data_IF_380987127324
#
_entry.id   IF_380987127324
#
_cell.length_a   1.000
_cell.length_b   1.000
_cell.length_c   1.000
_cell.angle_alpha   90.00
_cell.angle_beta   90.00
_cell.angle_gamma   90.00
#
_symmetry.space_group_name_H-M   'P 1'
#
loop_
_entity.id
_entity.type
_entity.pdbx_description
1 polymer ?
#
# COMPACT_ATOMS: atom_id res chain seq x y z
N UNK A 1 -3.98 -18.27 -5.77
CA UNK A 1 -5.03 -18.00 -4.35
C UNK A 1 -4.37 -17.40 -3.43
N UNK A 2 -4.15 -16.47 -2.44
CA UNK A 2 -3.51 -16.64 -1.46
C UNK A 2 -3.80 -17.44 -0.22
N UNK A 3 -2.82 -17.87 0.41
CA UNK A 3 -2.64 -18.51 1.83
C UNK A 3 -2.99 -17.83 3.05
N UNK A 4 -3.89 -18.52 3.41
CA UNK A 4 -4.62 -17.25 4.63
C UNK A 4 -3.26 -17.75 6.03
N UNK A 5 -2.87 -16.46 6.14
CA UNK A 5 -2.20 -16.68 7.41
C UNK A 5 -2.17 -16.13 8.96
N UNK A 6 -1.55 -16.06 9.83
CA UNK A 6 -2.00 -16.42 11.25
C UNK A 6 -1.50 -14.72 11.42
N UNK A 7 -2.20 -14.19 12.50
CA UNK A 7 -2.01 -12.76 12.76
C UNK A 7 -0.56 -12.74 13.21
N UNK A 8 0.10 -13.31 13.92
CA UNK A 8 1.17 -13.60 14.27
C UNK A 8 2.54 -13.64 13.21
N UNK A 9 2.04 -14.29 11.90
CA UNK A 9 2.87 -13.86 11.10
C UNK A 9 3.61 -12.91 10.15
N UNK A 10 4.74 -13.10 9.54
CA UNK A 10 4.85 -12.23 8.74
C UNK A 10 3.77 -10.97 7.95
N UNK A 11 3.69 -9.97 8.32
CA UNK A 11 2.71 -9.12 7.42
C UNK A 11 3.51 -8.43 6.46
N UNK A 12 3.23 -8.80 5.12
CA UNK A 12 3.90 -7.62 4.05
C UNK A 12 2.93 -6.41 3.80
N UNK A 13 1.22 -6.37 4.21
CA UNK A 13 0.79 -5.13 4.66
C UNK A 13 -0.01 -5.51 5.60
N UNK A 14 -0.74 -4.16 6.24
CA UNK A 14 -2.27 -4.52 7.67
C UNK A 14 -2.84 -3.43 6.87
N UNK A 15 -3.75 -3.55 7.45
CA UNK A 15 -5.04 -2.35 7.54
C UNK A 15 -4.92 -2.56 9.93
N UNK A 16 -4.83 -1.31 9.53
CA UNK A 16 -5.01 -1.29 11.10
C UNK A 16 -6.10 -0.42 11.73
N UNK A 17 -6.39 -0.54 12.90
CA UNK A 17 -7.15 0.82 13.54
C UNK A 17 -5.96 1.62 14.30
N UNK A 18 -5.49 3.05 14.18
CA UNK A 18 -4.89 3.42 14.67
C UNK A 18 -5.22 3.94 16.04
N UNK A 19 -5.83 3.38 16.80
CA UNK A 19 -5.82 3.99 18.28
C UNK A 19 -5.59 5.05 18.89
N UNK A 20 -4.46 5.77 18.49
CA UNK A 20 -3.78 6.81 18.97
C UNK A 20 -4.31 7.75 18.69
N UNK A 21 -4.61 7.71 16.87
CA UNK A 21 -5.17 8.87 16.29
C UNK A 21 -6.64 8.65 15.75
N UNK A 22 -7.61 9.29 16.65
CA UNK A 22 -9.03 8.91 16.36
C UNK A 22 -9.30 7.07 16.08
N UNK A 23 -8.98 6.35 16.09
CA UNK A 23 -9.45 5.01 15.34
C UNK A 23 -9.23 4.90 14.08
N UNK A 24 -8.65 5.84 13.69
CA UNK A 24 -8.55 5.78 12.15
C UNK A 24 -8.71 4.62 11.24
N UNK A 25 -8.37 4.08 10.15
CA UNK A 25 -8.05 2.53 9.65
C UNK A 25 -6.72 3.33 8.83
N UNK A 26 -5.74 2.72 9.12
CA UNK A 26 -4.38 3.18 8.44
C UNK A 26 -3.74 1.47 7.94
N UNK A 27 -2.87 2.11 6.71
CA UNK A 27 -2.08 0.97 6.39
C UNK A 27 -0.95 0.68 6.68
N UNK A 28 -0.23 -0.05 6.79
CA UNK A 28 0.93 -0.01 7.21
C UNK A 28 1.93 -1.27 5.96
N UNK A 29 2.77 -0.33 5.21
CA UNK A 29 3.64 -1.33 4.63
C UNK A 29 4.55 -2.07 5.81
N UNK A 30 4.85 -3.38 5.90
CA UNK A 30 6.16 -3.75 6.66
C UNK A 30 7.43 -3.49 6.16
N UNK A 31 8.38 -4.57 6.17
CA UNK A 31 9.50 -4.36 5.82
C UNK A 31 10.01 -3.68 4.01
N UNK A 32 8.67 -4.29 3.51
CA UNK A 32 9.01 -3.45 1.84
C UNK A 32 9.93 -2.37 1.43
N UNK A 33 10.65 -2.07 0.61
CA UNK A 33 10.79 -1.33 0.34
C UNK A 33 9.99 -0.47 -0.98
N UNK A 34 9.49 0.59 -0.75
CA UNK A 34 7.86 1.12 -1.60
C UNK A 34 8.56 2.59 -2.45
N UNK A 35 8.35 1.65 -3.57
CA UNK A 35 8.06 2.65 -4.56
C UNK A 35 6.31 3.15 -4.76
N UNK A 36 6.27 4.85 -5.24
CA UNK A 36 4.38 5.04 -5.47
C UNK A 36 4.93 5.61 -6.77
N UNK A 37 3.98 4.94 -7.86
CA UNK A 37 3.87 5.38 -9.01
C UNK A 37 2.38 6.65 -9.27
N UNK A 38 2.31 7.78 -9.52
CA UNK A 38 1.68 8.85 -10.05
C UNK A 38 1.09 8.47 -11.30
N UNK A 39 0.04 8.57 -11.59
CA UNK A 39 -0.97 8.47 -13.05
C UNK A 39 -0.47 7.52 -14.35
N UNK A 40 0.30 6.03 -13.72
CA UNK A 40 0.58 5.07 -14.32
C UNK A 40 -0.94 4.32 -14.35
N UNK A 41 -0.99 3.56 -15.66
CA UNK A 41 -1.73 2.44 -15.37
C UNK A 41 -1.58 1.22 -14.91
N UNK A 42 -2.32 1.06 -14.16
CA UNK A 42 -1.89 -0.16 -13.34
C UNK A 42 -1.91 -1.46 -14.11
N UNK A 43 -2.42 -1.71 -15.61
CA UNK A 43 -2.22 -3.05 -16.43
C UNK A 43 -1.17 -2.70 -17.31
N UNK A 44 -0.38 -1.46 -16.98
CA UNK A 44 1.01 -1.28 -17.83
C UNK A 44 2.55 -1.61 -17.14
N UNK A 45 2.40 -1.71 -15.65
CA UNK A 45 3.51 -2.20 -14.95
C UNK A 45 3.65 -4.16 -15.05
N UNK A 46 4.43 -4.59 -15.54
CA UNK A 46 4.55 -6.03 -15.44
C UNK A 46 5.93 -6.46 -14.77
N UNK A 47 6.72 -5.42 -14.73
CA UNK A 47 7.86 -5.74 -13.82
C UNK A 47 8.12 -4.47 -13.39
N UNK A 48 9.27 -4.37 -11.89
CA UNK A 48 9.91 -3.59 -11.27
C UNK A 48 10.35 -2.59 -12.61
N UNK A 49 10.11 -1.20 -12.16
CA UNK A 49 10.32 -0.25 -13.02
C UNK A 49 11.85 0.08 -12.97
N UNK A 50 12.75 0.71 -13.59
CA UNK A 50 14.02 1.12 -13.90
C UNK A 50 14.70 1.72 -12.69
N UNK A 51 13.35 2.56 -12.28
CA UNK A 51 13.72 4.09 -12.01
C UNK A 51 13.11 3.47 -10.29
N UNK A 52 12.71 2.29 -9.91
CA UNK A 52 12.64 2.04 -8.74
C UNK A 52 13.24 2.33 -7.41
N UNK A 53 14.74 2.53 -7.68
CA UNK A 53 15.12 2.70 -6.33
C UNK A 53 15.70 3.96 -6.05
N UNK A 54 15.25 4.62 -7.13
CA UNK A 54 15.13 6.30 -7.18
C UNK A 54 14.02 6.65 -6.46
N UNK A 55 12.64 6.00 -6.31
CA UNK A 55 11.55 5.96 -6.09
C UNK A 55 10.84 5.52 -4.73
N UNK A 56 11.96 5.01 -4.16
CA UNK A 56 11.70 4.53 -3.31
C UNK A 56 11.58 5.57 -1.87
N UNK A 57 10.15 5.66 -0.99
CA UNK A 57 10.18 6.21 0.12
C UNK A 57 10.76 5.68 1.71
N UNK A 58 11.43 6.74 2.08
CA UNK A 58 12.18 6.38 3.27
C UNK A 58 11.92 5.63 4.36
N UNK A 59 10.94 6.03 4.25
CA UNK A 59 9.73 6.23 5.77
C UNK A 59 8.20 5.57 5.90
N UNK A 60 8.40 4.44 5.55
CA UNK A 60 6.60 3.44 5.40
C UNK A 60 5.67 4.07 6.74
N UNK A 61 6.13 4.76 8.00
CA UNK A 61 5.15 4.93 8.24
C UNK A 61 4.53 6.36 8.13
N UNK A 62 5.06 7.03 6.69
CA UNK A 62 4.73 8.01 6.18
C UNK A 62 3.05 7.99 5.50
N UNK A 63 2.64 6.23 5.13
CA UNK A 63 1.38 5.58 4.71
C UNK A 63 -0.14 5.39 5.40
N UNK A 64 0.88 6.11 6.68
CA UNK A 64 -0.32 5.78 8.10
C UNK A 64 -0.90 7.18 7.65
N UNK A 65 -2.56 7.16 8.60
CA UNK A 65 -3.35 8.78 8.86
C UNK A 65 -2.22 9.33 9.16
N UNK A 66 -2.63 10.72 8.96
CA UNK A 66 -1.50 11.71 8.84
C UNK A 66 -0.75 11.88 8.53
N UNK A 67 0.11 10.74 7.83
CA UNK A 67 1.27 11.10 7.11
C UNK A 67 0.85 11.29 5.60
N UNK A 68 2.60 11.75 5.25
CA UNK A 68 2.67 12.75 4.31
C UNK A 68 2.05 12.04 2.68
N UNK A 69 2.30 10.75 2.70
CA UNK A 69 1.71 9.72 1.93
C UNK A 69 0.57 8.82 2.15
N UNK A 70 -0.43 9.25 3.55
CA UNK A 70 -1.13 8.22 3.84
C UNK A 70 -2.26 7.97 2.33
N UNK A 71 -2.73 6.47 2.92
CA UNK A 71 -3.66 5.74 1.98
C UNK A 71 -4.82 5.86 2.04
N UNK A 72 -5.58 6.48 3.43
CA UNK A 72 -6.77 6.44 4.16
C UNK A 72 -6.83 7.61 4.65
N UNK A 73 -7.65 8.53 4.06
CA UNK A 73 -7.88 9.65 4.58
C UNK A 73 -9.07 10.10 5.11
N UNK A 74 -9.54 10.80 5.97
CA UNK A 74 -10.55 10.99 6.40
C UNK A 74 -11.45 12.40 6.22
N UNK A 75 -12.09 12.58 5.52
CA UNK A 75 -12.94 14.05 5.56
C UNK A 75 -14.09 14.21 6.67
N UNK A 76 -13.42 15.03 7.44
CA UNK A 76 -14.48 15.40 8.87
C UNK A 76 -15.80 16.25 8.43
N UNK A 77 -15.70 16.84 7.56
CA UNK A 77 -16.87 17.45 6.89
C UNK A 77 -17.98 17.00 6.44
N UNK A 78 -17.82 15.48 5.81
CA UNK A 78 -18.71 14.97 5.61
C UNK A 78 -18.81 13.61 6.02
N UNK A 79 -17.76 13.07 7.28
CA UNK A 79 -17.47 12.18 7.90
C UNK A 79 -17.21 10.87 7.09
N UNK A 80 -16.32 11.18 5.86
CA UNK A 80 -16.37 9.76 5.43
C UNK A 80 -14.74 9.37 5.00
N UNK A 81 -14.13 8.12 5.35
CA UNK A 81 -13.22 7.70 4.65
C UNK A 81 -13.16 7.39 3.33
N UNK A 82 -11.71 7.82 2.68
CA UNK A 82 -11.87 7.50 1.37
C UNK A 82 -10.09 6.99 0.98
N UNK A 83 -9.87 6.49 0.07
CA UNK A 83 -8.66 6.41 -0.73
C UNK A 83 -8.21 7.87 -1.03
N UNK A 84 -7.21 8.32 -0.31
CA UNK A 84 -6.66 9.68 -0.91
C UNK A 84 -6.14 9.89 -2.11
N UNK A 85 -5.57 8.51 -2.90
CA UNK A 85 -4.69 8.90 -4.26
C UNK A 85 -5.28 7.37 -5.08
N UNK A 86 -6.96 7.41 -5.30
CA UNK A 86 -7.18 5.40 -5.91
C UNK A 86 -6.06 5.59 -7.47
N UNK A 87 -5.40 6.52 -8.67
CA UNK A 87 -4.95 6.50 -9.20
C UNK A 87 -3.71 6.07 -8.82
N UNK A 88 -2.65 5.96 -7.99
CA UNK A 88 -1.48 5.79 -7.49
C UNK A 88 -1.29 4.07 -7.56
N UNK A 89 -0.35 3.40 -7.72
CA UNK A 89 0.34 2.76 -8.16
C UNK A 89 1.68 2.12 -6.66
N UNK A 90 1.51 1.46 -5.45
CA UNK A 90 2.43 1.19 -4.60
C UNK A 90 3.33 -0.09 -4.94
N UNK A 91 4.43 -0.32 -5.29
CA UNK A 91 5.42 -1.54 -5.67
C UNK A 91 5.91 -1.11 -4.20
N UNK A 92 6.07 -2.81 -3.89
CA UNK A 92 6.54 -3.39 -3.08
C UNK A 92 7.88 -4.41 -3.11
N UNK A 93 8.96 -4.06 -2.70
CA UNK A 93 9.75 -4.84 -3.10
C UNK A 93 11.00 -5.40 -1.67
N UNK A 94 10.78 -6.73 -1.47
CA UNK A 94 11.32 -7.62 -0.08
C UNK A 94 12.47 -8.05 -0.91
N UNK A 95 13.68 -7.30 0.17
CA UNK A 95 14.86 -8.19 -0.17
C UNK A 95 14.88 -9.58 0.45
N UNK A 96 14.52 -10.64 -0.49
CA UNK A 96 14.80 -11.97 0.17
C UNK A 96 15.15 -12.38 -1.07
N UNK A 97 15.76 -14.03 -0.56
CA UNK A 97 16.36 -14.47 -1.68
C UNK A 97 15.43 -15.22 -3.10
N UNK A 98 14.05 -14.61 -2.74
CA UNK A 98 13.45 -14.93 -4.36
C UNK A 98 12.78 -13.69 -4.61
N UNK A 99 13.58 -12.51 -4.67
CA UNK A 99 13.07 -11.37 -5.09
C UNK A 99 11.97 -11.15 -5.11
N UNK A 100 10.84 -11.20 -4.28
CA UNK A 100 9.47 -10.78 -4.53
C UNK A 100 8.89 -9.33 -4.45
N UNK A 101 8.80 -9.16 -5.87
CA UNK A 101 7.85 -7.73 -5.71
C UNK A 101 6.48 -7.72 -5.56
N UNK A 102 5.29 -6.93 -5.89
CA UNK A 102 4.17 -6.73 -5.55
C UNK A 102 3.70 -5.27 -6.10
N UNK A 103 3.36 -5.02 -6.89
CA UNK A 103 2.26 -3.76 -7.31
C UNK A 103 0.83 -4.12 -6.50
N UNK A 104 0.33 -3.06 -5.72
CA UNK A 104 -0.84 -2.81 -5.29
C UNK A 104 -1.49 -1.55 -5.45
N UNK A 105 -2.43 -1.33 -5.80
CA UNK A 105 -3.76 -0.30 -6.21
C UNK A 105 -5.01 -0.27 -5.01
N UNK A 106 -4.98 0.97 -4.60
CA UNK A 106 -5.89 0.75 -3.36
C UNK A 106 -6.78 2.16 -4.00
N UNK A 107 -8.28 1.25 -4.16
CA UNK A 107 -9.66 1.79 -5.35
C UNK A 107 -10.32 2.65 -4.60
N UNK A 108 -11.18 1.94 -3.36
CA UNK A 108 -11.99 2.39 -2.86
C UNK A 108 -11.76 2.06 -1.75
N UNK A 109 -12.78 2.73 -0.27
CA UNK A 109 -12.90 2.43 1.05
C UNK A 109 -14.17 2.88 0.84
N UNK A 110 -15.24 1.23 1.35
CA UNK A 110 -16.55 1.90 1.91
C UNK A 110 -16.92 0.63 3.07
N UNK A 111 -17.45 1.41 3.73
CA UNK A 111 -18.04 0.78 5.33
C UNK A 111 -17.21 0.01 5.67
N UNK A 112 -15.62 0.08 5.86
CA UNK A 112 -15.24 -0.30 6.90
C UNK A 112 -14.52 -1.23 5.75
N UNK A 113 -14.40 -1.63 4.31
CA UNK A 113 -13.64 -2.19 3.74
C UNK A 113 -12.93 -1.62 2.51
N UNK A 114 -11.53 -2.01 2.31
CA UNK A 114 -10.74 -1.41 1.33
C UNK A 114 -10.41 -2.46 0.80
N UNK A 115 -11.14 -1.85 -0.55
CA UNK A 115 -10.76 -2.74 -2.22
C UNK A 115 -9.66 -2.26 -2.91
N UNK A 116 -9.12 -2.89 -2.95
CA UNK A 116 -7.41 -2.81 -3.99
C UNK A 116 -7.60 -3.79 -4.70
N UNK A 117 -6.56 -4.00 -5.76
CA UNK A 117 -5.91 -4.59 -7.14
C UNK A 117 -4.75 -4.81 -6.56
N UNK A 118 -3.99 -5.92 -6.72
CA UNK A 118 -2.86 -6.72 -6.38
C UNK A 118 -2.14 -7.95 -7.30
N UNK A 119 -1.06 -7.78 -7.62
CA UNK A 119 -0.30 -8.94 -8.48
C UNK A 119 1.08 -9.18 -8.19
N UNK A 120 1.29 -9.73 -8.18
CA UNK A 120 3.08 -9.97 -8.36
C UNK A 120 3.65 -9.63 -9.49
N UNK A 121 4.91 -8.92 -9.59
CA UNK A 121 5.84 -8.46 -10.59
C UNK A 121 6.59 -9.77 -11.21
N UNK A 122 7.17 -9.36 -12.30
CA UNK A 122 8.02 -10.53 -13.16
C UNK A 122 9.43 -9.90 -12.54
N UNK A 123 10.11 -11.26 -12.00
CA UNK A 123 11.41 -10.82 -11.85
C UNK A 123 12.36 -11.13 -12.67
N UNK A 124 13.01 -10.51 -13.77
CA UNK A 124 14.00 -10.87 -14.55
C UNK A 124 14.80 -11.62 -13.85
#
# INVERSE_FOLDING_TARGET
>A
DGIEVSSNDIWHLSIIIDAENYNMPSIVMGDAEVAVYESLNYNNISGIPSDFNSMVIADNNTFKYGGENEVLTYDMTVHKVSVTNPEFIYILKYDTEMYMAFKIQFIEYQSGITVLNYNQLETD
#
